data_IF_162227117257
#
_entry.id   IF_162227117257
#
_cell.length_a   1.000
_cell.length_b   1.000
_cell.length_c   1.000
_cell.angle_alpha   90.00
_cell.angle_beta   90.00
_cell.angle_gamma   90.00
#
_symmetry.space_group_name_H-M   'P 1'
#
loop_
_entity.id
_entity.type
_entity.pdbx_description
1 polymer ?
#
# COMPACT_ATOMS: atom_id res chain seq x y z
N UNK A 1 -2.80 39.77 -0.59
CA UNK A 1 -4.03 39.11 -0.96
C UNK A 1 -4.83 38.70 0.11
N UNK A 2 -6.11 39.75 -0.34
CA UNK A 2 -6.65 39.67 0.75
C UNK A 2 -7.75 38.23 0.53
N UNK A 3 -7.71 37.50 1.73
CA UNK A 3 -7.98 35.90 1.52
C UNK A 3 -9.92 35.93 1.47
N UNK A 4 -10.35 34.79 -0.03
CA UNK A 4 -11.73 34.99 0.70
C UNK A 4 -12.71 34.79 1.28
N UNK A 5 -13.85 35.24 1.34
CA UNK A 5 -14.61 35.27 2.88
C UNK A 5 -15.04 33.98 3.09
N UNK A 6 -14.96 33.15 3.90
CA UNK A 6 -15.51 31.81 4.70
C UNK A 6 -17.15 31.80 4.02
N UNK A 7 -16.99 30.73 3.12
CA UNK A 7 -18.51 29.62 3.02
C UNK A 7 -19.40 29.91 4.18
N UNK A 8 -20.66 30.54 3.62
CA UNK A 8 -21.78 30.36 4.60
C UNK A 8 -21.88 28.64 5.35
N UNK A 9 -21.56 27.70 4.62
CA UNK A 9 -21.62 26.25 5.23
C UNK A 9 -20.73 26.17 6.56
N UNK A 10 -19.10 26.60 6.63
CA UNK A 10 -18.24 26.85 7.67
C UNK A 10 -18.71 27.57 8.73
N UNK A 11 -19.14 28.95 8.28
CA UNK A 11 -19.26 30.03 9.70
C UNK A 11 -21.04 29.34 9.99
N UNK A 12 -21.96 28.68 9.71
CA UNK A 12 -22.89 27.57 10.55
C UNK A 12 -22.25 26.33 11.42
N UNK A 13 -21.22 25.85 10.53
CA UNK A 13 -20.66 24.92 11.62
C UNK A 13 -20.07 25.37 12.60
N UNK A 14 -19.06 26.49 12.70
CA UNK A 14 -18.47 26.95 13.59
C UNK A 14 -19.47 27.71 14.79
N UNK A 15 -20.73 28.34 14.18
CA UNK A 15 -21.57 28.59 15.14
C UNK A 15 -22.80 27.55 15.78
N UNK A 16 -22.93 26.39 15.06
CA UNK A 16 -23.47 25.44 15.93
C UNK A 16 -22.43 24.56 16.71
N UNK A 17 -20.95 24.35 15.96
CA UNK A 17 -20.32 24.03 17.03
C UNK A 17 -20.07 24.57 18.50
N UNK A 18 -19.87 25.67 18.07
CA UNK A 18 -19.19 26.77 19.58
C UNK A 18 -21.05 26.70 20.54
N UNK A 19 -22.10 26.77 19.67
CA UNK A 19 -23.65 26.23 20.29
C UNK A 19 -23.74 25.52 21.67
N UNK A 20 -22.72 24.29 20.43
CA UNK A 20 -22.78 22.55 21.10
C UNK A 20 -22.26 22.78 22.56
N UNK A 21 -20.72 23.38 22.25
CA UNK A 21 -19.84 23.48 23.18
C UNK A 21 -20.49 24.39 24.51
N UNK A 22 -21.22 25.49 24.26
CA UNK A 22 -21.04 26.27 25.30
C UNK A 22 -22.52 25.34 26.03
N UNK A 23 -23.50 25.36 25.31
CA UNK A 23 -24.94 24.74 26.39
C UNK A 23 -24.22 23.39 26.62
N UNK A 24 -23.51 22.45 26.13
CA UNK A 24 -22.57 21.09 26.92
C UNK A 24 -22.33 21.53 28.15
N UNK A 25 -21.40 22.64 28.41
CA UNK A 25 -21.06 22.77 29.61
C UNK A 25 -21.35 23.70 30.70
N UNK A 26 -22.55 25.04 29.97
CA UNK A 26 -23.17 25.20 31.50
C UNK A 26 -23.96 24.10 31.69
N UNK A 27 -24.47 23.12 30.95
CA UNK A 27 -25.32 21.86 31.50
C UNK A 27 -24.91 21.28 32.28
N UNK A 28 -23.31 20.99 32.37
CA UNK A 28 -22.75 20.39 33.59
C UNK A 28 -22.33 21.01 34.61
N UNK A 29 -21.98 22.52 34.30
CA UNK A 29 -22.03 23.69 35.35
C UNK A 29 -23.37 23.20 36.20
N UNK A 30 -24.11 24.03 35.70
CA UNK A 30 -25.72 24.64 36.37
C UNK A 30 -26.68 23.48 36.35
N UNK A 31 -26.31 22.75 35.87
CA UNK A 31 -27.17 20.99 35.94
C UNK A 31 -28.17 21.34 34.54
N UNK A 32 -29.70 20.65 34.66
CA UNK A 32 -30.21 20.21 33.36
C UNK A 32 -31.54 21.07 33.89
N UNK A 33 -32.37 21.73 32.68
CA UNK A 33 -33.42 22.06 33.18
C UNK A 33 -34.66 21.69 33.20
N UNK A 34 -35.39 22.54 34.29
CA UNK A 34 -36.55 21.35 34.43
C UNK A 34 -37.71 21.53 33.69
N UNK A 35 -37.93 22.47 32.13
CA UNK A 35 -38.47 22.06 31.25
C UNK A 35 -37.78 21.53 29.97
N UNK A 36 -38.79 20.38 29.85
CA UNK A 36 -38.35 19.11 28.90
C UNK A 36 -37.60 19.51 27.68
N UNK A 37 -38.30 20.60 27.10
CA UNK A 37 -37.84 20.98 25.70
C UNK A 37 -36.12 21.61 25.40
N UNK A 38 -35.98 22.03 26.88
CA UNK A 38 -34.12 22.47 27.49
C UNK A 38 -33.51 21.50 27.11
N UNK A 39 -34.33 20.83 28.43
CA UNK A 39 -33.46 19.44 28.51
C UNK A 39 -32.97 18.22 27.49
N UNK A 40 -33.68 18.46 26.53
CA UNK A 40 -33.78 17.61 25.26
C UNK A 40 -32.39 18.15 24.58
N UNK A 41 -32.65 19.37 24.23
CA UNK A 41 -31.85 20.28 24.07
C UNK A 41 -30.30 19.75 24.25
N UNK A 42 -30.25 20.19 25.73
CA UNK A 42 -28.77 20.00 26.42
C UNK A 42 -28.44 18.43 26.58
N UNK A 43 -29.35 17.87 26.06
CA UNK A 43 -28.94 16.50 26.29
C UNK A 43 -28.30 15.90 24.59
N UNK A 44 -29.15 16.71 23.76
CA UNK A 44 -28.44 16.64 21.97
C UNK A 44 -26.89 17.14 22.32
N UNK A 45 -26.53 18.14 23.04
CA UNK A 45 -25.38 18.77 22.44
C UNK A 45 -24.70 18.08 23.61
N UNK A 46 -24.84 17.98 24.86
CA UNK A 46 -23.49 16.83 25.51
C UNK A 46 -23.39 15.59 24.55
N UNK A 47 -24.18 15.10 24.05
CA UNK A 47 -24.14 13.55 23.32
C UNK A 47 -23.41 13.97 22.47
N UNK A 48 -23.57 15.22 21.63
CA UNK A 48 -22.53 15.58 20.00
C UNK A 48 -21.46 15.73 20.69
N UNK A 49 -21.17 16.72 22.15
CA UNK A 49 -19.50 16.98 22.03
C UNK A 49 -18.70 15.67 22.53
N UNK A 50 -19.50 15.18 23.52
CA UNK A 50 -18.83 13.19 23.68
C UNK A 50 -18.77 12.49 22.60
N UNK A 51 -19.21 12.53 21.16
CA UNK A 51 -19.07 12.09 19.82
C UNK A 51 -17.67 12.78 19.26
N UNK A 52 -17.61 14.11 19.37
CA UNK A 52 -16.13 14.49 19.22
C UNK A 52 -15.06 14.48 19.58
N UNK A 53 -15.23 14.20 21.61
CA UNK A 53 -13.99 14.02 22.10
C UNK A 53 -13.66 12.85 22.03
N UNK A 54 -14.83 11.69 21.83
CA UNK A 54 -14.46 10.31 21.58
C UNK A 54 -13.50 10.22 20.30
N UNK A 55 -14.43 10.91 19.25
CA UNK A 55 -13.83 9.81 18.08
C UNK A 55 -12.45 11.01 17.77
N UNK A 56 -12.12 12.39 18.48
CA UNK A 56 -10.49 12.70 18.54
C UNK A 56 -9.99 11.78 19.31
N UNK A 57 -10.15 11.47 20.32
CA UNK A 57 -9.17 10.37 20.80
C UNK A 57 -9.09 9.37 20.30
N UNK A 58 -9.97 8.93 19.87
CA UNK A 58 -9.71 7.66 19.07
C UNK A 58 -8.45 7.90 17.38
N UNK A 59 -8.85 8.69 16.81
CA UNK A 59 -8.05 9.47 15.77
C UNK A 59 -6.64 9.66 16.08
N UNK A 60 -6.54 9.95 17.43
CA UNK A 60 -4.81 10.15 18.21
C UNK A 60 -4.82 8.68 18.20
N UNK A 61 -5.20 7.89 18.89
CA UNK A 61 -4.90 6.66 19.29
C UNK A 61 -4.15 5.76 18.01
N UNK A 62 -5.28 6.01 17.08
CA UNK A 62 -4.91 5.45 15.70
C UNK A 62 -3.94 6.22 15.15
N UNK A 63 -3.74 7.19 14.96
CA UNK A 63 -2.50 7.65 14.42
C UNK A 63 -0.94 7.40 15.57
N UNK A 64 -0.84 7.35 16.70
CA UNK A 64 -0.24 6.80 17.45
C UNK A 64 0.17 5.48 17.36
N UNK A 65 -1.07 4.25 17.18
CA UNK A 65 -0.72 2.98 16.33
C UNK A 65 -0.22 2.71 15.19
N UNK A 66 -0.30 3.41 13.88
CA UNK A 66 -0.31 3.51 12.36
C UNK A 66 1.20 4.00 12.71
N UNK A 67 1.93 3.87 13.53
CA UNK A 67 3.73 4.13 13.56
C UNK A 67 4.02 5.78 13.02
N UNK A 68 3.18 6.42 12.67
CA UNK A 68 3.21 7.88 12.15
C UNK A 68 4.07 8.39 12.71
N UNK A 69 5.11 7.58 12.69
CA UNK A 69 6.45 9.21 13.25
C UNK A 69 7.12 9.63 11.76
N UNK A 70 7.48 11.56 12.13
CA UNK A 70 7.66 12.27 11.50
C UNK A 70 8.13 12.39 9.74
N UNK A 71 7.70 13.19 9.01
CA UNK A 71 8.56 13.34 7.87
C UNK A 71 9.90 13.25 8.17
N UNK A 72 10.91 12.36 7.77
CA UNK A 72 12.31 12.76 7.88
C UNK A 72 12.66 14.24 8.16
N UNK A 73 13.31 14.26 9.15
CA UNK A 73 13.92 15.92 9.17
C UNK A 73 14.90 16.11 7.88
N UNK A 74 15.06 17.51 7.74
CA UNK A 74 15.92 17.84 6.71
C UNK A 74 17.27 17.33 6.87
N UNK A 75 17.74 17.56 8.34
CA UNK A 75 18.73 17.33 8.44
C UNK A 75 19.01 15.75 8.56
N UNK A 76 18.16 14.64 8.95
CA UNK A 76 18.11 13.33 8.82
C UNK A 76 18.52 12.81 7.11
N UNK A 77 16.86 13.62 5.83
CA UNK A 77 17.34 13.24 4.87
C UNK A 77 18.85 14.07 4.51
N UNK A 78 19.33 14.84 5.05
CA UNK A 78 20.73 15.56 4.54
C UNK A 78 22.15 14.09 4.77
N UNK A 79 21.95 13.72 6.02
CA UNK A 79 22.67 12.65 6.02
C UNK A 79 22.60 11.63 5.56
N UNK A 80 21.39 11.27 5.36
CA UNK A 80 21.28 9.90 4.67
C UNK A 80 21.88 10.19 3.20
N UNK A 81 21.01 11.44 2.49
CA UNK A 81 21.98 11.78 1.19
C UNK A 81 23.48 12.15 1.01
N UNK A 82 24.09 12.37 1.95
CA UNK A 82 25.89 12.63 2.44
C UNK A 82 26.35 11.17 2.38
N UNK A 83 25.57 10.18 3.61
CA UNK A 83 26.67 9.02 3.58
C UNK A 83 26.11 7.93 2.15
N UNK A 84 25.04 8.05 1.50
CA UNK A 84 24.97 7.75 0.09
C UNK A 84 26.30 7.86 -1.15
N UNK A 85 26.18 9.39 -0.90
CA UNK A 85 27.38 10.44 -1.58
C UNK A 85 28.40 9.47 -1.20
N UNK A 86 29.28 9.50 0.49
CA UNK A 86 30.16 8.62 0.65
C UNK A 86 30.24 7.20 0.31
N UNK A 87 29.38 6.60 -0.08
CA UNK A 87 29.06 4.96 -0.41
C UNK A 87 29.66 5.02 -1.87
N UNK A 88 29.04 5.87 -2.49
CA UNK A 88 29.31 6.03 -3.86
C UNK A 88 30.53 6.82 -4.32
N UNK A 89 30.65 7.15 -3.17
CA UNK A 89 32.63 7.62 -3.55
C UNK A 89 33.76 6.83 -3.37
N UNK A 90 33.50 5.90 -2.50
CA UNK A 90 34.46 5.02 -2.24
C UNK A 90 34.59 3.76 -2.66
N UNK A 91 33.38 3.98 -3.80
CA UNK A 91 33.38 2.85 -5.01
C UNK A 91 33.28 1.58 -4.27
N UNK A 92 32.58 1.76 -2.51
CA UNK A 92 31.88 0.50 -2.04
C UNK A 92 30.22 0.31 -2.30
N UNK A 93 30.43 0.22 -3.52
CA UNK A 93 29.65 -0.97 -3.91
C UNK A 93 30.76 -1.99 -3.21
N UNK A 94 30.32 -2.87 -1.95
CA UNK A 94 30.65 -3.66 -1.77
C UNK A 94 30.16 -4.53 -3.03
N UNK A 95 31.31 -5.03 -4.19
CA UNK A 95 30.86 -6.23 -4.24
C UNK A 95 30.81 -7.10 -3.06
N UNK A 96 29.41 -6.92 -3.03
CA UNK A 96 28.73 -8.46 -2.66
C UNK A 96 29.30 -9.08 -3.20
N UNK A 97 30.58 -10.07 -2.93
CA UNK A 97 30.77 -11.24 -3.12
C UNK A 97 29.18 -11.40 -3.40
N UNK A 98 29.21 -11.64 -5.05
CA UNK A 98 27.96 -12.74 -5.52
C UNK A 98 28.50 -14.02 -4.67
N UNK A 99 27.90 -13.65 -3.16
CA UNK A 99 28.16 -15.46 -2.87
C UNK A 99 27.29 -15.92 -3.78
N UNK A 100 27.85 -16.79 -4.43
CA UNK A 100 27.30 -17.95 -4.65
C UNK A 100 26.90 -18.86 -3.84
N UNK A 101 26.06 -18.15 -2.94
CA UNK A 101 25.17 -18.70 -1.99
C UNK A 101 23.79 -18.98 -2.70
N UNK A 102 23.61 -20.25 -3.26
CA UNK A 102 22.61 -20.91 -3.53
C UNK A 102 21.25 -19.59 -3.26
N UNK A 103 20.09 -18.89 -3.99
CA UNK A 103 19.18 -18.41 -3.60
C UNK A 103 18.52 -19.69 -3.05
N UNK A 104 17.71 -19.88 -1.60
CA UNK A 104 16.89 -20.90 -1.03
C UNK A 104 15.21 -20.29 -1.74
N UNK A 105 14.74 -21.17 -1.83
CA UNK A 105 13.29 -20.61 -2.73
C UNK A 105 12.38 -20.69 -1.45
N UNK A 106 13.27 -21.40 -0.21
CA UNK A 106 11.98 -21.14 0.84
C UNK A 106 12.33 -20.62 1.13
N UNK A 107 13.53 -19.23 1.13
CA UNK A 107 13.31 -18.24 1.68
C UNK A 107 12.58 -16.87 0.79
N UNK A 108 11.94 -15.95 1.72
CA UNK A 108 11.15 -15.05 0.72
C UNK A 108 11.53 -13.85 0.00
N UNK A 109 12.93 -13.12 0.64
CA UNK A 109 13.53 -12.33 -0.26
C UNK A 109 14.68 -12.94 -1.45
N UNK A 110 15.30 -14.31 -0.78
CA UNK A 110 15.40 -15.04 -2.36
C UNK A 110 14.80 -15.40 -3.30
N UNK A 111 13.71 -15.51 -3.21
CA UNK A 111 12.64 -15.90 -4.16
C UNK A 111 12.24 -14.38 -4.39
N UNK A 112 12.26 -13.24 -4.19
CA UNK A 112 11.71 -11.95 -4.95
C UNK A 112 13.19 -12.18 -5.61
N UNK A 113 14.01 -12.06 -4.97
CA UNK A 113 15.30 -11.73 -6.21
C UNK A 113 15.14 -12.92 -7.40
N UNK A 114 15.11 -13.97 -7.26
CA UNK A 114 14.67 -14.87 -8.23
C UNK A 114 13.64 -14.64 -9.61
N UNK A 115 12.47 -13.74 -8.93
CA UNK A 115 11.36 -13.23 -9.39
C UNK A 115 12.00 -12.10 -10.62
N UNK A 116 12.93 -10.89 -9.68
CA UNK A 116 13.40 -9.84 -10.27
C UNK A 116 14.12 -10.10 -11.79
N UNK A 117 15.55 -11.16 -11.72
CA UNK A 117 15.98 -11.92 -12.46
C UNK A 117 14.90 -12.43 -13.49
N UNK A 118 14.27 -12.75 -13.03
CA UNK A 118 12.89 -13.01 -14.45
C UNK A 118 12.41 -12.48 -15.22
N UNK A 119 12.32 -11.35 -14.35
CA UNK A 119 11.80 -10.04 -15.38
C UNK A 119 12.88 -9.53 -16.08
N UNK A 120 14.34 -8.91 -15.73
CA UNK A 120 15.19 -8.95 -16.11
C UNK A 120 15.78 -9.60 -17.26
N UNK A 121 15.62 -10.94 -17.37
CA UNK A 121 15.78 -11.52 -18.53
C UNK A 121 14.40 -11.21 -19.82
N UNK A 122 13.05 -11.21 -19.02
CA UNK A 122 12.46 -10.58 -20.51
C UNK A 122 12.99 -9.23 -21.59
N UNK A 123 12.55 -10.32 -22.81
CA UNK A 123 12.64 -9.31 -24.10
C UNK A 123 12.23 -7.63 -23.42
N UNK A 124 13.25 -6.83 -24.45
CA UNK A 124 12.92 -5.59 -24.31
C UNK A 124 11.59 -4.83 -24.41
N UNK A 125 11.08 -5.59 -24.94
CA UNK A 125 9.36 -5.17 -25.87
C UNK A 125 8.45 -5.15 -24.57
N UNK A 126 8.70 -5.88 -23.62
CA UNK A 126 8.19 -6.42 -22.34
C UNK A 126 8.23 -5.37 -21.44
N UNK A 127 9.27 -4.49 -20.91
CA UNK A 127 9.90 -4.00 -19.94
C UNK A 127 8.93 -2.51 -20.07
N UNK A 128 8.75 -2.21 -21.21
CA UNK A 128 7.44 -0.82 -21.81
C UNK A 128 5.74 -1.49 -20.90
N UNK A 129 5.42 -2.56 -21.03
CA UNK A 129 4.22 -2.87 -20.15
C UNK A 129 4.18 -3.17 -18.81
N UNK A 130 5.27 -3.15 -18.49
CA UNK A 130 5.90 -3.67 -16.76
C UNK A 130 5.53 -1.69 -16.23
N UNK A 131 6.06 -0.36 -17.09
CA UNK A 131 5.76 0.74 -16.32
C UNK A 131 4.72 0.69 -15.36
N UNK A 132 4.10 0.38 -15.38
CA UNK A 132 2.84 0.59 -14.61
C UNK A 132 2.06 -0.55 -14.09
N UNK A 133 2.53 -1.36 -14.29
CA UNK A 133 2.14 -2.78 -13.73
C UNK A 133 2.95 -3.62 -12.22
N UNK A 134 2.90 -3.31 -11.01
CA UNK A 134 3.20 -3.73 -9.56
C UNK A 134 3.52 -5.92 -9.79
N UNK A 135 4.75 -5.97 -9.88
CA UNK A 135 5.14 -7.72 -9.22
C UNK A 135 4.77 -7.98 -8.30
N UNK A 136 4.19 -8.47 -6.95
CA UNK A 136 3.80 -8.76 -5.85
C UNK A 136 3.76 -10.27 -5.64
N UNK A 137 4.59 -10.51 -4.58
CA UNK A 137 4.81 -12.55 -4.48
C UNK A 137 3.68 -12.63 -2.98
N UNK A 138 2.98 -13.35 -3.65
CA UNK A 138 1.83 -14.06 -2.40
C UNK A 138 1.77 -15.59 -1.79
N UNK A 139 1.57 -15.71 -0.98
CA UNK A 139 1.05 -17.38 -0.94
C UNK A 139 -0.16 -17.83 -0.74
N UNK A 140 -0.85 -17.69 -1.68
CA UNK A 140 -2.23 -17.48 -2.06
C UNK A 140 -2.47 -18.67 -3.67
N UNK A 141 -1.60 -18.96 -3.96
CA UNK A 141 -1.48 -19.73 -5.32
C UNK A 141 -2.51 -20.90 -4.91
N UNK A 142 -2.17 -21.98 -4.12
CA UNK A 142 -3.54 -23.12 -3.52
C UNK A 142 -4.64 -22.72 -3.39
N UNK A 143 -5.02 -21.51 -2.78
CA UNK A 143 -6.63 -21.13 -3.11
C UNK A 143 -7.10 -21.12 -4.32
N UNK A 144 -6.01 -20.28 -5.21
CA UNK A 144 -6.43 -19.90 -6.30
C UNK A 144 -6.27 -20.64 -7.47
N UNK A 145 -5.52 -22.01 -7.50
CA UNK A 145 -4.91 -22.84 -8.11
C UNK A 145 -4.05 -22.62 -9.02
N UNK A 146 -3.12 -21.65 -8.74
CA UNK A 146 -2.51 -21.08 -10.24
C UNK A 146 -1.11 -20.46 -9.41
N UNK A 147 -0.02 -20.58 -10.27
CA UNK A 147 1.10 -19.67 -10.24
C UNK A 147 1.35 -18.32 -10.54
N UNK A 148 0.57 -17.73 -11.13
CA UNK A 148 0.78 -16.55 -10.92
C UNK A 148 -1.03 -15.72 -11.66
N UNK A 149 -1.41 -14.50 -11.46
CA UNK A 149 -2.23 -14.22 -12.37
C UNK A 149 -2.20 -12.41 -12.06
N UNK A 150 -2.25 -11.91 -13.97
CA UNK A 150 -2.62 -10.46 -13.58
C UNK A 150 -4.26 -10.47 -12.96
N UNK A 151 -4.20 -9.37 -11.82
CA UNK A 151 -5.05 -8.59 -11.29
C UNK A 151 -5.08 -6.83 -11.86
N UNK A 152 -5.98 -6.95 -12.70
CA UNK A 152 -6.70 -5.69 -13.59
C UNK A 152 -8.07 -5.45 -14.02
N UNK A 153 -8.18 -4.50 -14.24
CA UNK A 153 -9.53 -4.44 -14.20
C UNK A 153 -11.00 -4.96 -14.09
N UNK A 154 -11.08 -4.48 -12.99
CA UNK A 154 -12.55 -4.82 -12.45
C UNK A 154 -12.89 -3.49 -12.15
N UNK A 155 -14.21 -3.38 -13.33
CA UNK A 155 -14.98 -2.29 -13.53
C UNK A 155 -15.57 -1.16 -12.45
N UNK A 156 -15.11 -1.83 -11.02
CA UNK A 156 -15.61 -0.94 -9.80
C UNK A 156 -14.81 -0.21 -9.11
N UNK A 157 -13.37 -0.02 -9.46
CA UNK A 157 -12.51 0.68 -8.53
C UNK A 157 -11.31 1.39 -9.27
N UNK A 158 -11.75 2.70 -9.67
CA UNK A 158 -10.43 3.78 -10.31
C UNK A 158 -9.17 3.63 -9.50
N UNK A 159 -8.88 2.96 -8.58
CA UNK A 159 -7.99 3.33 -7.48
C UNK A 159 -7.05 2.21 -7.15
N UNK A 160 -6.86 0.93 -8.20
CA UNK A 160 -5.88 0.54 -8.00
C UNK A 160 -5.34 0.01 -9.69
N UNK A 161 -4.28 0.15 -9.02
CA UNK A 161 -3.21 -0.01 -10.32
C UNK A 161 -2.70 -1.95 -10.63
N UNK A 162 -3.07 -2.03 -11.49
CA UNK A 162 -2.56 -3.23 -12.56
C UNK A 162 -1.68 -3.63 -11.69
N UNK A 163 -1.50 -5.16 -11.00
CA UNK A 163 -0.50 -6.33 -10.66
C UNK A 163 -0.32 -7.60 -11.07
N UNK A 164 0.73 -7.65 -11.11
CA UNK A 164 0.90 -9.83 -11.62
C UNK A 164 1.15 -10.25 -10.34
N UNK A 165 0.30 -10.98 -9.70
CA UNK A 165 0.85 -11.70 -8.23
C UNK A 165 1.46 -12.82 -8.85
N UNK A 166 2.48 -13.40 -8.01
CA UNK A 166 3.48 -14.73 -8.07
C UNK A 166 3.16 -15.32 -7.13
N UNK A 167 2.21 -16.90 -7.05
CA UNK A 167 2.34 -17.26 -5.74
C UNK A 167 3.12 -18.39 -5.16
N UNK A 168 4.21 -17.88 -4.35
CA UNK A 168 5.46 -18.48 -4.33
C UNK A 168 5.01 -19.93 -3.31
N UNK A 169 3.81 -20.22 -2.61
CA UNK A 169 3.42 -21.24 -1.82
C UNK A 169 2.97 -22.53 -3.31
N UNK A 170 2.45 -22.35 -4.12
CA UNK A 170 2.67 -23.11 -5.82
C UNK A 170 4.12 -23.32 -6.16
N UNK A 171 4.67 -22.44 -6.83
CA UNK A 171 5.74 -22.68 -7.30
C UNK A 171 6.90 -22.91 -6.87
N UNK A 172 7.04 -22.75 -5.22
CA UNK A 172 7.76 -23.95 -4.22
C UNK A 172 7.60 -24.78 -3.79
N UNK A 173 6.30 -25.23 -4.06
CA UNK A 173 6.00 -26.45 -3.95
C UNK A 173 5.86 -27.25 -5.18
N UNK A 174 5.69 -27.01 -6.30
CA UNK A 174 5.58 -28.24 -7.21
C UNK A 174 7.19 -28.25 -8.03
N UNK A 175 7.98 -27.30 -8.04
CA UNK A 175 9.29 -26.80 -8.86
C UNK A 175 10.80 -26.57 -7.39
N UNK A 176 10.45 -26.20 -6.13
CA UNK A 176 11.80 -25.69 -5.71
C UNK A 176 12.55 -27.23 -5.34
N UNK A 177 12.29 -28.27 -5.66
CA UNK A 177 13.35 -29.32 -5.18
C UNK A 177 14.29 -29.51 -6.67
N UNK A 178 14.18 -28.70 -7.60
CA UNK A 178 15.21 -28.26 -8.82
C UNK A 178 15.10 -26.39 -8.91
N UNK A 179 16.13 -26.17 -8.65
CA UNK A 179 16.40 -24.60 -8.52
C UNK A 179 16.44 -24.22 -10.19
N UNK A 180 17.05 -24.62 -10.87
CA UNK A 180 17.22 -24.08 -12.41
C UNK A 180 15.64 -24.14 -13.07
N UNK A 181 14.81 -25.49 -12.20
CA UNK A 181 13.62 -25.95 -13.21
C UNK A 181 12.28 -24.70 -12.13
N UNK A 182 12.61 -24.09 -11.26
CA UNK A 182 11.89 -23.42 -10.63
C UNK A 182 11.80 -22.23 -11.51
N UNK A 183 13.04 -21.38 -11.52
CA UNK A 183 13.44 -20.45 -12.16
C UNK A 183 13.04 -19.89 -13.84
N UNK A 184 13.37 -21.48 -14.15
CA UNK A 184 12.73 -20.96 -15.63
C UNK A 184 10.93 -21.24 -15.39
N UNK A 185 10.57 -21.80 -14.40
CA UNK A 185 8.86 -21.83 -14.14
C UNK A 185 8.34 -20.46 -13.76
N UNK A 186 9.08 -19.37 -12.82
CA UNK A 186 8.76 -18.21 -12.69
C UNK A 186 9.09 -16.98 -14.00
N UNK A 187 9.69 -17.72 -14.65
CA UNK A 187 10.13 -16.71 -16.03
C UNK A 187 9.13 -16.82 -17.26
N UNK A 188 8.82 -18.57 -16.84
CA UNK A 188 7.51 -18.75 -17.82
C UNK A 188 5.81 -18.15 -17.36
N UNK A 189 6.17 -18.54 -15.87
CA UNK A 189 4.79 -17.60 -15.27
C UNK A 189 4.68 -15.93 -14.95
N UNK A 190 5.48 -15.24 -14.95
CA UNK A 190 5.24 -14.08 -15.31
C UNK A 190 5.53 -13.33 -16.98
N UNK A 191 6.52 -14.13 -17.52
CA UNK A 191 6.03 -14.11 -19.45
C UNK A 191 4.39 -14.06 -19.38
N UNK A 192 3.55 -15.31 -19.21
CA UNK A 192 2.66 -16.14 -18.97
C UNK A 192 1.59 -14.73 -18.56
N UNK A 193 1.39 -14.38 -17.17
CA UNK A 193 0.57 -13.22 -16.77
C UNK A 193 0.71 -12.02 -17.70
N UNK A 194 1.94 -11.65 -18.03
CA UNK A 194 2.24 -10.61 -19.08
C UNK A 194 1.70 -10.27 -20.36
N UNK A 195 1.94 -11.42 -21.52
CA UNK A 195 1.23 -11.51 -22.36
C UNK A 195 -0.80 -11.67 -21.94
N UNK A 196 -1.36 -12.06 -21.12
CA UNK A 196 -2.33 -11.97 -20.71
C UNK A 196 -2.60 -10.46 -20.22
N UNK A 197 -1.72 -9.74 -19.82
CA UNK A 197 -2.13 -8.19 -19.54
C UNK A 197 -2.47 -7.43 -21.03
N UNK A 198 -1.24 -8.33 -21.98
CA UNK A 198 -0.96 -7.42 -23.32
C UNK A 198 -2.40 -7.57 -24.08
N UNK A 199 -3.37 -8.65 -23.55
CA UNK A 199 -4.17 -9.25 -24.67
C UNK A 199 -3.89 -10.04 -25.42
N UNK A 200 -2.55 -10.77 -25.34
CA UNK A 200 -2.31 -12.01 -26.20
C UNK A 200 -3.00 -13.20 -25.73
N UNK A 201 -3.85 -13.84 -26.06
CA UNK A 201 -4.75 -14.97 -25.66
C UNK A 201 -3.61 -16.14 -26.25
N UNK A 202 -3.99 -17.33 -25.61
CA UNK A 202 -3.40 -18.84 -26.32
C UNK A 202 -3.05 -19.12 -27.22
N UNK A 203 -3.45 -18.29 -28.36
CA UNK A 203 -2.68 -18.79 -29.65
C UNK A 203 -1.47 -18.01 -30.35
N UNK A 204 -1.57 -16.51 -29.23
CA UNK A 204 0.02 -16.50 -29.47
C UNK A 204 1.38 -16.57 -29.02
N UNK A 205 1.20 -17.53 -28.10
CA UNK A 205 2.47 -18.69 -27.80
C UNK A 205 3.16 -19.44 -28.21
N UNK A 206 3.15 -19.30 -29.25
CA UNK A 206 3.57 -20.24 -30.83
C UNK A 206 4.81 -19.14 -31.45
N UNK A 207 4.73 -17.63 -31.48
CA UNK A 207 5.40 -16.83 -32.10
C UNK A 207 7.09 -16.32 -31.01
N UNK A 208 7.03 -16.76 -29.90
CA UNK A 208 8.16 -16.53 -29.22
C UNK A 208 9.02 -17.36 -28.73
N UNK A 209 8.93 -19.12 -29.28
CA UNK A 209 9.78 -19.67 -29.54
C UNK A 209 9.93 -20.84 -28.32
N UNK A 210 8.75 -21.51 -28.09
CA UNK A 210 8.68 -22.45 -26.83
C UNK A 210 8.80 -23.76 -27.48
#
# INVERSE_FOLDING_TARGET
>A
MPGSPPSTRRVLLSALAALTVGVGAVSLIAGFSDSFAVRLLQGLAIFGAGVVVIGGAVVLVMIRLAGWRDPESEEDFEALVRRAEDLAAEGSWEEMEEADHPLDPHDEEDFKALVREAVDELPIEFHAALEHVAIVVSEGGRRRRAYGLYEGDTAARDFFHDRIVIFRDTLVRDFGHDPGLLRAQVTRTVRHELAHHLGWGEMGVRGLGL
#
